data_IF_446375638444
#
_entry.id   IF_446375638444
#
_cell.length_a   1.000
_cell.length_b   1.000
_cell.length_c   1.000
_cell.angle_alpha   90.00
_cell.angle_beta   90.00
_cell.angle_gamma   90.00
#
_symmetry.space_group_name_H-M   'P 1'
#
loop_
_entity.id
_entity.type
_entity.pdbx_description
1 polymer ?
#
# COMPACT_ATOMS: atom_id res chain seq x y z
N UNK A 1 9.65 2.24 -6.18
CA UNK A 1 11.12 2.41 -5.06
C UNK A 1 12.35 2.29 -6.17
N UNK A 2 13.09 2.76 -5.12
CA UNK A 2 14.57 3.10 -5.67
C UNK A 2 15.23 1.63 -5.96
N UNK A 3 16.67 1.92 -6.01
CA UNK A 3 17.49 0.74 -7.04
C UNK A 3 18.28 0.10 -4.89
N UNK A 4 18.69 1.23 -4.59
CA UNK A 4 18.82 0.80 -3.21
C UNK A 4 18.04 0.20 -2.18
N UNK A 5 16.75 0.52 -2.03
CA UNK A 5 15.72 0.07 -1.42
C UNK A 5 15.66 -1.50 -2.30
N UNK A 6 15.58 -1.52 -3.30
CA UNK A 6 15.58 -3.04 -3.90
C UNK A 6 16.25 -3.90 -3.26
N UNK A 7 17.33 -3.51 -3.74
CA UNK A 7 18.34 -4.12 -3.01
C UNK A 7 18.72 -4.75 -1.39
N UNK A 8 17.66 -3.67 -1.14
CA UNK A 8 17.74 -3.98 0.60
C UNK A 8 16.55 -5.41 0.16
N UNK A 9 15.67 -5.48 -0.32
CA UNK A 9 14.27 -6.18 -0.41
C UNK A 9 15.54 -7.52 -0.65
N UNK A 10 15.82 -7.16 -1.81
CA UNK A 10 16.88 -8.29 -2.48
C UNK A 10 17.81 -9.50 -1.65
N UNK A 11 18.63 -9.01 -0.45
CA UNK A 11 19.09 -8.87 0.75
C UNK A 11 19.09 -9.34 1.84
N UNK A 12 17.61 -9.18 1.66
CA UNK A 12 16.69 -9.73 2.88
C UNK A 12 16.14 -11.22 2.23
N UNK A 13 15.90 -11.26 1.17
CA UNK A 13 15.40 -12.12 0.71
C UNK A 13 16.41 -13.12 0.15
N UNK A 14 17.76 -13.01 -0.15
CA UNK A 14 18.56 -13.83 0.00
C UNK A 14 18.74 -14.91 1.38
N UNK A 15 18.61 -13.79 2.28
CA UNK A 15 19.28 -14.19 3.88
C UNK A 15 18.01 -15.60 3.85
N UNK A 16 16.54 -15.00 3.43
CA UNK A 16 15.85 -15.53 4.21
C UNK A 16 15.55 -17.54 3.17
N UNK A 17 16.01 -17.42 2.28
CA UNK A 17 15.97 -18.56 1.61
C UNK A 17 17.86 -18.81 1.16
N UNK A 18 18.83 -19.35 1.85
CA UNK A 18 20.14 -19.15 1.17
C UNK A 18 20.47 -20.27 0.48
N UNK A 19 19.46 -21.42 0.26
CA UNK A 19 19.48 -22.18 -0.75
C UNK A 19 19.04 -22.18 -2.11
N UNK A 20 18.72 -21.13 -2.11
CA UNK A 20 18.00 -20.63 -3.46
C UNK A 20 18.75 -19.20 -3.99
N UNK A 21 19.80 -19.04 -4.89
CA UNK A 21 20.73 -18.38 -5.25
C UNK A 21 20.05 -17.56 -6.48
N UNK A 22 19.35 -16.07 -6.38
CA UNK A 22 18.98 -14.88 -7.44
C UNK A 22 19.94 -14.60 -8.28
N UNK A 23 18.91 -15.47 -9.34
CA UNK A 23 20.11 -15.62 -10.48
C UNK A 23 20.07 -13.55 -11.36
N UNK A 24 21.13 -12.62 -11.82
CA UNK A 24 21.30 -11.64 -12.27
C UNK A 24 19.99 -11.64 -13.68
N UNK A 25 19.12 -12.05 -14.07
CA UNK A 25 18.15 -12.38 -15.25
C UNK A 25 16.87 -11.72 -14.10
N UNK A 26 17.05 -12.79 -13.11
CA UNK A 26 15.79 -12.25 -12.25
C UNK A 26 15.86 -10.85 -11.50
N UNK A 27 16.97 -10.51 -10.88
CA UNK A 27 17.28 -9.31 -10.54
C UNK A 27 16.86 -7.81 -11.79
N UNK A 28 16.55 -8.60 -12.62
CA UNK A 28 16.55 -7.51 -13.73
C UNK A 28 14.80 -7.00 -13.99
N UNK A 29 14.51 -8.25 -13.68
CA UNK A 29 13.09 -8.03 -14.26
C UNK A 29 12.29 -7.82 -12.91
N UNK A 30 13.07 -7.80 -11.97
CA UNK A 30 12.56 -7.42 -10.58
C UNK A 30 12.52 -5.87 -10.19
N UNK A 31 13.84 -5.79 -11.20
CA UNK A 31 13.91 -4.27 -10.76
C UNK A 31 12.87 -3.40 -11.66
N UNK A 32 12.18 -3.90 -12.73
CA UNK A 32 11.52 -3.37 -13.87
C UNK A 32 9.97 -3.37 -13.33
N UNK A 33 9.34 -4.62 -12.79
CA UNK A 33 8.07 -4.70 -12.48
C UNK A 33 7.43 -3.70 -10.68
N UNK A 34 8.84 -4.26 -10.34
CA UNK A 34 8.70 -3.60 -8.85
C UNK A 34 8.54 -1.41 -8.94
N UNK A 35 9.12 -1.56 -9.94
CA UNK A 35 9.14 0.55 -10.45
C UNK A 35 8.12 0.88 -10.16
N UNK A 36 7.83 2.15 -9.49
CA UNK A 36 6.84 2.86 -8.98
C UNK A 36 6.02 2.03 -7.74
N UNK A 37 6.43 0.72 -6.97
CA UNK A 37 5.71 -0.01 -5.99
C UNK A 37 6.58 0.94 -4.66
N UNK A 38 6.12 0.90 -3.72
CA UNK A 38 6.68 1.57 -2.43
C UNK A 38 7.43 0.58 -1.92
N UNK A 39 8.11 0.70 -1.29
CA UNK A 39 9.16 -0.05 -0.37
C UNK A 39 8.63 -0.52 0.56
N UNK A 40 7.77 -0.08 1.68
CA UNK A 40 7.48 -0.43 2.64
C UNK A 40 6.34 -1.54 2.50
N UNK A 41 5.62 -1.53 1.31
CA UNK A 41 4.52 -2.20 0.72
C UNK A 41 5.45 -3.71 0.65
N UNK A 42 6.23 -3.68 -0.76
CA UNK A 42 7.07 -5.01 -0.81
C UNK A 42 7.67 -5.35 0.51
N UNK A 43 8.16 -4.71 1.31
CA UNK A 43 9.23 -5.36 2.70
C UNK A 43 7.56 -6.35 3.46
N UNK A 44 6.48 -5.53 4.09
CA UNK A 44 5.33 -5.89 4.48
C UNK A 44 5.15 -7.28 3.73
N UNK A 45 4.86 -7.39 2.04
CA UNK A 45 4.77 -8.70 1.87
C UNK A 45 5.50 -9.46 2.11
N UNK A 46 6.73 -9.40 1.55
CA UNK A 46 8.02 -10.14 1.73
C UNK A 46 7.91 -10.99 3.59
N UNK A 47 7.63 -9.56 4.46
CA UNK A 47 7.71 -10.67 5.75
C UNK A 47 6.53 -11.87 6.20
N UNK A 48 5.75 -11.35 5.32
CA UNK A 48 4.19 -12.27 5.82
C UNK A 48 4.69 -13.37 4.68
N UNK A 49 5.26 -13.08 3.76
CA UNK A 49 5.16 -14.32 2.87
C UNK A 49 6.38 -15.10 3.35
N UNK A 50 7.78 -15.06 3.76
CA UNK A 50 8.72 -15.09 4.55
C UNK A 50 8.20 -16.63 5.66
N UNK A 51 7.16 -16.30 6.49
CA UNK A 51 6.49 -16.42 7.82
C UNK A 51 6.18 -17.91 7.31
N UNK A 52 4.70 -17.51 6.10
CA UNK A 52 4.09 -18.75 5.28
C UNK A 52 4.41 -19.72 4.55
N UNK A 53 5.63 -19.08 3.46
CA UNK A 53 6.47 -20.41 2.76
C UNK A 53 7.77 -20.24 2.48
N UNK A 54 8.11 -21.54 2.36
CA UNK A 54 9.67 -22.23 1.99
C UNK A 54 10.23 -21.94 1.07
N UNK A 55 9.55 -21.31 0.03
CA UNK A 55 9.86 -21.05 -1.12
C UNK A 55 10.36 -19.33 -1.48
N UNK A 56 11.03 -19.28 -2.19
CA UNK A 56 10.98 -17.94 -2.63
C UNK A 56 9.60 -17.37 -3.35
N UNK A 57 9.68 -16.25 -3.28
CA UNK A 57 8.46 -15.43 -3.39
C UNK A 57 8.67 -15.02 -4.62
N UNK A 58 7.12 -15.12 -5.75
CA UNK A 58 7.38 -14.39 -7.29
C UNK A 58 7.04 -12.97 -7.38
N UNK A 59 7.36 -12.24 -8.32
CA UNK A 59 7.29 -10.86 -8.47
C UNK A 59 5.72 -10.37 -8.48
N UNK A 60 4.95 -11.23 -8.40
CA UNK A 60 3.43 -11.10 -8.36
C UNK A 60 2.88 -11.13 -6.85
N UNK A 61 3.59 -11.77 -6.07
CA UNK A 61 3.12 -12.15 -4.69
C UNK A 61 3.63 -10.70 -3.95
N UNK A 62 5.08 -9.86 -4.45
CA UNK A 62 5.53 -8.80 -3.92
C UNK A 62 4.56 -7.89 -4.43
N UNK A 63 4.46 -7.59 -5.41
CA UNK A 63 3.47 -6.38 -6.65
C UNK A 63 2.53 -6.06 -5.86
N UNK A 64 2.34 -4.71 -5.82
CA UNK A 64 1.52 -4.40 -5.38
C UNK A 64 0.67 -3.01 -6.17
N UNK A 65 -0.09 -3.31 -6.65
CA UNK A 65 -0.82 -1.72 -7.43
C UNK A 65 -0.83 -0.71 -6.98
N UNK A 66 0.51 0.44 -7.43
CA UNK A 66 0.00 1.54 -6.42
C UNK A 66 -0.87 2.27 -7.00
N UNK A 67 -1.33 3.07 -5.28
CA UNK A 67 -2.89 3.19 -4.89
C UNK A 67 -3.13 4.46 -5.54
N UNK A 68 -3.63 5.23 -6.66
CA UNK A 68 -3.93 6.09 -7.07
C UNK A 68 -4.48 6.47 -5.88
N UNK A 69 -4.55 7.68 -5.08
CA UNK A 69 -5.59 7.95 -4.15
C UNK A 69 -7.06 8.01 -4.99
N UNK A 70 -7.50 7.43 -4.49
CA UNK A 70 -9.37 6.87 -5.39
C UNK A 70 -9.92 8.29 -4.89
N UNK A 71 -11.23 8.09 -5.82
CA UNK A 71 -11.86 9.44 -5.51
C UNK A 71 -12.89 9.56 -4.67
N UNK A 72 -12.95 8.01 -3.90
CA UNK A 72 -13.29 7.66 -2.73
C UNK A 72 -12.72 8.55 -1.61
N UNK A 73 -11.74 8.61 -0.99
CA UNK A 73 -10.78 9.68 -0.32
C UNK A 73 -11.07 10.94 -0.34
N UNK A 74 -11.58 11.63 -1.87
CA UNK A 74 -11.70 13.01 -2.04
C UNK A 74 -13.82 13.22 -1.55
N UNK A 75 -13.94 12.00 -2.02
CA UNK A 75 -15.54 11.99 -1.85
C UNK A 75 -15.65 12.10 -0.30
N UNK A 76 -14.96 11.14 0.73
CA UNK A 76 -15.36 11.10 1.64
C UNK A 76 -14.73 12.69 2.66
N UNK A 77 -13.75 13.38 2.19
CA UNK A 77 -12.75 14.85 2.57
C UNK A 77 -14.21 16.00 2.03
N UNK A 78 -14.54 15.48 0.60
CA UNK A 78 -16.19 16.08 0.46
C UNK A 78 -16.82 16.70 1.59
N UNK A 79 -17.73 15.31 1.80
CA UNK A 79 -18.58 15.08 2.60
C UNK A 79 -18.33 15.38 4.30
N UNK A 80 -17.30 14.92 4.29
CA UNK A 80 -16.86 15.68 5.90
C UNK A 80 -16.70 17.35 5.96
N UNK A 81 -16.12 18.22 4.51
CA UNK A 81 -16.44 19.25 4.94
C UNK A 81 -17.59 20.30 4.60
N UNK A 82 -19.02 19.18 4.02
CA UNK A 82 -20.05 19.64 3.81
C UNK A 82 -20.62 19.27 5.47
N UNK A 83 -20.19 18.38 5.68
CA UNK A 83 -20.93 18.11 7.33
C UNK A 83 -20.57 18.90 7.80
N UNK A 84 -19.47 19.77 8.30
CA UNK A 84 -18.62 20.66 8.98
C UNK A 84 -19.81 22.08 8.75
N UNK A 85 -19.92 22.43 7.50
CA UNK A 85 -20.75 23.41 6.84
C UNK A 85 -22.14 23.53 7.02
N UNK A 86 -22.37 22.31 7.52
CA UNK A 86 -24.16 21.92 8.02
C UNK A 86 -24.66 22.01 9.59
N UNK A 87 -22.91 21.29 10.46
CA UNK A 87 -23.26 21.92 11.75
C UNK A 87 -22.72 23.12 12.20
N UNK A 88 -22.32 23.92 11.36
CA UNK A 88 -22.09 25.70 11.70
C UNK A 88 -23.01 26.19 11.05
N UNK A 89 -24.01 25.99 10.32
CA UNK A 89 -25.62 26.79 9.78
C UNK A 89 -25.79 26.34 10.47
N UNK A 90 -26.17 25.00 10.91
CA UNK A 90 -27.42 24.73 12.64
C UNK A 90 -27.01 24.65 13.80
N UNK A 91 -25.90 25.51 13.91
CA UNK A 91 -25.67 26.06 15.07
C UNK A 91 -26.71 26.98 15.91
N UNK A 92 -27.69 26.62 16.47
CA UNK A 92 -28.73 27.45 17.09
C UNK A 92 -29.86 27.26 16.34
N UNK A 93 -30.28 26.20 15.35
CA UNK A 93 -31.45 25.84 15.03
C UNK A 93 -31.66 24.32 15.76
N UNK A 94 -32.37 23.96 16.92
CA UNK A 94 -33.22 23.55 17.29
C UNK A 94 -34.01 23.01 16.27
N UNK A 95 -34.43 21.87 15.45
CA UNK A 95 -35.35 21.32 15.20
C UNK A 95 -36.07 20.64 16.07
N UNK A 96 -37.30 21.36 15.74
CA UNK A 96 -38.76 21.29 16.82
C UNK A 96 -39.27 20.26 15.76
N UNK A 97 -39.76 19.29 16.29
CA UNK A 97 -40.89 18.23 15.60
C UNK A 97 -42.00 19.10 14.96
N UNK A 98 -42.06 18.28 14.08
CA UNK A 98 -43.67 18.87 13.47
C UNK A 98 -45.01 19.13 14.24
N UNK A 99 -44.68 18.16 15.40
CA UNK A 99 -45.96 17.52 16.56
C UNK A 99 -45.74 18.89 17.46
N UNK A 100 -44.93 19.66 17.93
CA UNK A 100 -44.92 20.78 18.52
C UNK A 100 -46.25 21.78 18.49
#
# INVERSE_FOLDING_TARGET
MTRDELGKVLKRMQAAYPNQPLSRSMLEVWAEELKGCTYDRVQQRLTVHIRESRFLPSVSELYEKPVEETRLKDMILRWEKEGAKRIEQCKGYRAVPPWE
#
